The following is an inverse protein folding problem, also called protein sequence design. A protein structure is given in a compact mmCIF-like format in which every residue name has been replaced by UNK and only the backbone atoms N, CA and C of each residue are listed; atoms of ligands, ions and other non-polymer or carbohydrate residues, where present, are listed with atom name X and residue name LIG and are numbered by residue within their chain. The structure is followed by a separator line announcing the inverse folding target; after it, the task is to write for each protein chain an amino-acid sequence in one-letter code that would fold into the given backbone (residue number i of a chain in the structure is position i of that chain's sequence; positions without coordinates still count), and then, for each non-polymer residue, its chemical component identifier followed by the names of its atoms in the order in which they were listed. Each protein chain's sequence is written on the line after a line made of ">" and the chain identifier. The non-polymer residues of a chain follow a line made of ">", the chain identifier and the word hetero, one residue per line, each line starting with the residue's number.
data_IF_738770385732
#
_entry.id   IF_738770385732
#
_cell.length_a   1.000
_cell.length_b   1.000
_cell.length_c   1.000
_cell.angle_alpha   90.00
_cell.angle_beta   90.00
_cell.angle_gamma   90.00
#
_symmetry.space_group_name_H-M   'P 1'
#
loop_
_entity.id
_entity.type
_entity.pdbx_description
1 polymer ?
#
# COMPACT_ATOMS: atom_id res chain seq x y z
N UNK A 1 7.96 -1.34 9.26
CA UNK A 1 7.89 -2.86 8.78
C UNK A 1 7.26 -3.33 8.17
N UNK A 2 5.83 -2.51 8.34
CA UNK A 2 4.59 -2.22 7.22
C UNK A 2 4.09 -1.07 7.19
N UNK A 3 3.34 -1.11 6.14
CA UNK A 3 3.03 -0.28 5.54
C UNK A 3 1.07 -0.29 5.38
N UNK A 4 0.38 0.44 5.72
CA UNK A 4 -1.02 0.14 5.64
C UNK A 4 -1.99 1.21 4.66
N UNK A 5 -2.33 0.75 3.80
CA UNK A 5 -3.36 1.17 2.95
C UNK A 5 -4.38 1.20 2.12
N UNK A 6 -5.32 1.22 3.08
CA UNK A 6 -6.73 0.87 2.24
C UNK A 6 -7.39 1.70 1.93
N UNK A 7 -6.97 2.10 0.67
CA UNK A 7 -7.77 3.07 -0.04
C UNK A 7 -8.92 2.56 -0.72
N UNK A 8 -9.77 3.41 -0.47
CA UNK A 8 -10.81 3.12 -1.78
C UNK A 8 -11.55 3.05 -2.63
N UNK A 9 -9.84 4.18 -2.94
CA UNK A 9 -9.76 4.21 -4.65
C UNK A 9 -8.50 4.68 -4.94
N UNK A 10 -7.53 4.02 -5.84
CA UNK A 10 -6.08 4.36 -5.60
C UNK A 10 -5.71 3.79 -7.44
N UNK A 11 -5.79 5.21 -8.27
CA UNK A 11 -5.55 4.69 -9.81
C UNK A 11 -4.04 3.73 -10.09
N UNK A 12 -2.63 4.53 -9.63
CA UNK A 12 -1.16 4.22 -9.34
C UNK A 12 -0.85 3.70 -8.35
N UNK A 13 -0.89 4.90 -7.57
CA UNK A 13 -0.16 4.85 -5.90
C UNK A 13 1.19 4.61 -6.42
N UNK A 14 2.48 5.24 -5.44
CA UNK A 14 3.72 5.71 -5.27
C UNK A 14 4.21 4.84 -4.27
N UNK A 15 3.40 5.40 -2.76
CA UNK A 15 3.95 4.99 -1.65
C UNK A 15 4.27 3.72 -1.39
N UNK A 16 3.39 2.76 -1.95
CA UNK A 16 3.56 0.61 -2.03
C UNK A 16 4.95 0.95 -2.38
N UNK A 17 5.08 0.96 -3.39
CA UNK A 17 6.39 1.04 -4.03
C UNK A 17 7.63 1.72 -3.57
N UNK A 18 7.81 2.99 -2.78
CA UNK A 18 8.56 3.75 -2.10
C UNK A 18 8.44 2.63 -0.88
N UNK A 19 7.56 2.45 -0.20
CA UNK A 19 8.01 1.24 0.86
C UNK A 19 8.81 -0.01 0.74
N UNK A 20 8.24 -0.29 -0.38
CA UNK A 20 8.79 -1.50 -0.80
C UNK A 20 10.31 -1.66 -1.19
N UNK A 21 10.47 -0.33 -1.73
CA UNK A 21 12.50 -0.30 -1.96
C UNK A 21 12.51 0.17 -0.58
N UNK A 22 11.93 0.49 0.51
CA UNK A 22 12.85 0.74 1.75
C UNK A 22 12.60 -0.35 2.79
N UNK A 23 12.33 -1.51 1.77
CA UNK A 23 12.02 -3.16 3.07
C UNK A 23 11.26 -2.91 3.89
N UNK A 24 10.21 -2.03 3.39
CA UNK A 24 8.63 -1.79 4.24
C UNK A 24 7.30 -2.21 3.54
N UNK A 25 6.89 -3.66 3.99
CA UNK A 25 5.89 -4.43 3.13
C UNK A 25 4.88 -3.77 3.50
N UNK A 26 3.65 -3.37 2.20
CA UNK A 26 2.64 -3.30 2.18
C UNK A 26 1.75 -4.03 2.12
N UNK A 27 0.46 -3.51 3.26
CA UNK A 27 -0.39 -4.18 3.32
C UNK A 27 -1.71 -3.27 2.38
N UNK A 28 -2.61 -3.59 1.23
CA UNK A 28 -3.47 -2.83 0.26
C UNK A 28 -3.93 -3.38 0.53
N UNK A 29 -5.36 -2.50 0.45
CA UNK A 29 -6.39 -3.24 -0.55
C UNK A 29 -6.30 -3.08 -2.12
N UNK A 30 -7.02 -4.85 -2.80
CA UNK A 30 -6.95 -4.36 -4.14
C UNK A 30 -7.55 -3.52 -4.92
N UNK A 31 -7.28 -2.84 -5.14
CA UNK A 31 -7.96 -1.38 -6.43
C UNK A 31 -6.54 -0.88 -7.49
N UNK A 32 -6.69 -0.48 -8.30
CA UNK A 32 -6.02 -0.14 -9.30
C UNK A 32 -4.56 -0.50 -9.25
N UNK A 33 -3.42 0.41 -9.21
CA UNK A 33 -2.04 0.10 -9.12
C UNK A 33 -1.81 -0.79 -8.05
N UNK A 34 -2.33 -0.46 -7.05
CA UNK A 34 -2.22 -1.03 -5.66
C UNK A 34 -2.41 -2.73 -5.92
N UNK A 35 -3.02 -3.51 -6.26
CA UNK A 35 -3.78 -4.26 -7.54
C UNK A 35 -2.37 -4.85 -7.96
N UNK A 36 -1.93 -4.02 -9.00
CA UNK A 36 -0.85 -4.38 -9.97
C UNK A 36 0.54 -4.40 -9.58
N UNK A 37 0.71 -3.64 -8.65
CA UNK A 37 2.01 -3.26 -7.86
C UNK A 37 2.74 -4.68 -6.51
N UNK A 38 1.35 -5.05 -6.19
CA UNK A 38 1.55 -5.82 -4.82
C UNK A 38 1.58 -7.02 -4.95
N UNK A 39 2.22 -8.12 -4.94
CA UNK A 39 2.00 -9.47 -4.95
C UNK A 39 1.04 -10.04 -3.46
N UNK A 40 0.42 -10.48 -3.56
CA UNK A 40 0.07 -11.10 -2.36
C UNK A 40 0.74 -12.46 -1.78
N UNK A 41 1.19 -12.12 -0.74
CA UNK A 41 1.88 -13.03 -0.06
C UNK A 41 1.40 -14.57 -0.09
N UNK A 42 1.69 -15.56 -0.25
CA UNK A 42 1.47 -17.04 -0.47
C UNK A 42 1.96 -17.58 0.39
N UNK A 43 1.58 -18.35 2.24
CA UNK A 43 2.23 -19.24 2.87
C UNK A 43 3.08 -20.52 2.17
N UNK A 44 2.71 -20.84 1.05
CA UNK A 44 2.82 -22.01 0.62
C UNK A 44 4.23 -21.99 -0.20
N UNK A 45 4.13 -21.11 -0.76
CA UNK A 45 5.31 -20.85 -1.33
C UNK A 45 6.26 -19.88 -1.09
N UNK A 46 6.13 -19.22 -0.33
CA UNK A 46 6.74 -18.01 -0.09
C UNK A 46 6.65 -16.58 -0.70
N UNK A 47 6.59 -16.90 -1.66
CA UNK A 47 6.39 -16.11 -2.81
C UNK A 47 5.20 -14.62 -2.25
N UNK A 48 5.77 -13.33 -3.05
CA UNK A 48 4.74 -12.01 -2.44
C UNK A 48 5.92 -10.98 -2.23
N UNK A 49 5.43 -10.11 -2.30
CA UNK A 49 5.39 -8.80 -1.90
C UNK A 49 4.98 -8.05 -0.95
N UNK A 50 4.11 -8.32 -0.51
CA UNK A 50 2.87 -7.91 0.34
C UNK A 50 1.55 -8.70 0.43
N UNK A 51 0.99 -7.77 1.61
CA UNK A 51 -0.25 -8.46 1.90
C UNK A 51 -1.44 -7.53 1.12
N UNK A 52 -2.77 -8.45 1.22
CA UNK A 52 -4.07 -7.87 0.45
C UNK A 52 -5.08 -8.47 0.97
N UNK A 53 -6.08 -7.60 0.30
CA UNK A 53 -7.81 -7.60 0.92
C UNK A 53 -8.38 -6.81 -0.03
N UNK A 54 -9.49 -7.74 -0.43
CA UNK A 54 -10.55 -7.06 -1.80
C UNK A 54 -11.57 -6.41 -0.99
N UNK A 55 -12.43 -6.22 -0.34
CA UNK A 55 -13.47 -5.86 -0.04
C UNK A 55 -13.20 -4.30 0.98
N UNK A 56 -13.59 -3.24 0.77
CA UNK A 56 -13.86 -2.34 1.31
C UNK A 56 -14.51 -2.42 2.80
N UNK A 57 -13.98 -2.83 3.99
CA UNK A 57 -14.46 -3.27 5.07
C UNK A 57 -13.44 -3.28 6.05
N UNK A 58 -13.92 -3.09 7.51
CA UNK A 58 -12.77 -3.21 8.38
C UNK A 58 -11.99 -4.53 8.62
N UNK A 59 -12.99 -5.69 8.50
CA UNK A 59 -12.87 -7.12 8.70
C UNK A 59 -12.35 -7.78 7.81
N UNK A 60 -11.97 -7.33 6.74
CA UNK A 60 -10.46 -7.90 6.02
C UNK A 60 -9.86 -7.34 5.91
N UNK A 61 -9.67 -5.82 6.22
CA UNK A 61 -8.32 -5.26 6.37
C UNK A 61 -7.93 -5.64 7.80
N UNK A 62 -8.06 -5.64 8.65
CA UNK A 62 -7.77 -6.24 9.93
C UNK A 62 -7.42 -7.97 9.86
N UNK A 63 -7.57 -8.66 9.38
CA UNK A 63 -7.48 -10.34 8.80
C UNK A 63 -5.89 -9.90 8.14
N UNK A 64 -5.93 -9.24 7.04
CA UNK A 64 -4.43 -8.75 6.03
C UNK A 64 -3.47 -8.50 7.25
N UNK A 65 -3.81 -7.60 7.94
CA UNK A 65 -3.06 -6.75 8.96
C UNK A 65 -2.55 -8.06 10.20
N UNK A 66 -3.83 -8.81 10.53
CA UNK A 66 -3.43 -9.70 11.53
C UNK A 66 -2.57 -10.61 10.75
N UNK A 67 -2.49 -11.38 9.28
CA UNK A 67 -1.62 -12.21 8.95
C UNK A 67 0.01 -11.83 8.53
N UNK A 68 -0.03 -10.30 8.34
CA UNK A 68 0.96 -9.89 8.11
C UNK A 68 1.52 -10.22 9.59
N UNK A 69 0.97 -9.14 10.37
CA UNK A 69 1.82 -8.81 12.16
C UNK A 69 2.73 -10.55 12.76
N UNK A 70 1.11 -11.68 12.32
CA UNK A 70 1.63 -12.90 12.23
C UNK A 70 2.81 -13.61 11.71
N UNK A 71 2.81 -13.52 10.34
CA UNK A 71 4.29 -13.49 9.67
C UNK A 71 5.63 -12.86 10.60
N UNK A 72 5.28 -11.90 10.68
CA UNK A 72 6.41 -10.77 11.80
C UNK A 72 6.80 -11.65 12.62
N UNK A 73 5.90 -11.76 13.63
CA UNK A 73 6.26 -12.81 15.00
C UNK A 73 6.33 -13.63 15.17
N UNK A 74 5.68 -14.58 13.71
CA UNK A 74 6.25 -16.13 14.25
C UNK A 74 7.50 -16.49 13.28
N UNK A 75 7.10 -16.27 11.97
CA UNK A 75 8.27 -16.49 11.29
C UNK A 75 9.24 -15.49 10.29
N UNK A 76 10.17 -14.94 11.44
CA UNK A 76 11.43 -13.87 11.20
C UNK A 76 11.88 -14.01 9.53
N UNK A 77 12.14 -15.66 9.30
CA UNK A 77 12.62 -15.75 8.32
C UNK A 77 12.51 -15.87 7.21
N UNK A 78 11.15 -16.03 7.17
CA UNK A 78 9.54 -15.74 6.22
C UNK A 78 9.39 -14.32 5.58
N UNK A 79 9.89 -13.42 6.46
CA UNK A 79 9.35 -11.87 6.60
C UNK A 79 10.38 -11.86 5.87
N UNK A 80 11.90 -12.29 6.21
CA UNK A 80 13.07 -11.50 5.46
C UNK A 80 13.18 -11.60 4.33
N UNK A 81 13.11 -13.07 4.08
CA UNK A 81 12.64 -13.56 2.79
C UNK A 81 11.57 -12.18 1.82
N UNK A 82 10.16 -12.52 2.28
CA UNK A 82 9.74 -11.53 1.58
C UNK A 82 10.04 -9.51 1.45
N UNK A 83 10.78 -9.20 2.41
CA UNK A 83 11.05 -7.77 2.34
C UNK A 83 12.28 -8.35 1.60
N UNK A 84 13.06 -9.08 0.83
CA UNK A 84 13.98 -9.34 -0.15
C UNK A 84 13.61 -9.09 -0.99
N UNK A 85 12.64 -10.25 -1.36
CA UNK A 85 11.57 -10.38 -2.51
C UNK A 85 11.00 -8.91 -2.47
N UNK A 86 9.86 -8.31 -2.29
CA UNK A 86 9.77 -6.81 -2.40
C UNK A 86 10.52 -5.60 -2.48
N UNK A 87 11.87 -5.53 -1.85
CA UNK A 87 12.88 -4.50 -2.56
C UNK A 87 13.58 -4.89 -3.61
N UNK A 88 13.68 -6.61 -4.32
CA UNK A 88 13.79 -6.53 -5.44
C UNK A 88 13.28 -6.50 -6.66
N UNK A 89 11.93 -5.97 -6.57
CA UNK A 89 11.35 -5.83 -7.54
C UNK A 89 11.25 -4.53 -8.78
N UNK A 90 11.73 -4.19 -9.81
CA UNK A 90 12.20 -3.37 -10.56
C UNK A 90 10.84 -2.25 -11.33
N UNK A 91 10.59 -1.67 -10.96
CA UNK A 91 9.26 -0.40 -11.22
C UNK A 91 10.33 0.76 -12.23
N UNK A 92 11.54 0.48 -12.72
CA UNK A 92 12.31 1.49 -13.56
C UNK A 92 11.62 1.51 -14.62
N UNK A 93 11.95 2.54 -15.27
CA UNK A 93 11.12 3.38 -16.74
C UNK A 93 12.09 2.21 -17.67
N UNK A 94 13.00 1.60 -17.68
CA UNK A 94 13.25 0.46 -18.74
C UNK A 94 12.38 -0.57 -18.95
N UNK A 95 11.88 -1.01 -17.79
CA UNK A 95 11.25 -2.18 -17.57
C UNK A 95 9.45 -1.85 -18.29
N UNK A 96 9.61 -0.11 -18.16
CA UNK A 96 7.89 -0.07 -18.84
C UNK A 96 8.06 0.27 -20.18
N UNK A 97 9.60 0.45 -20.45
CA UNK A 97 9.80 1.12 -22.17
C UNK A 97 10.17 -0.25 -22.98
N UNK A 98 10.21 -1.21 -22.26
CA UNK A 98 10.34 -3.10 -22.41
C UNK A 98 8.99 -3.03 -23.13
N UNK A 99 8.07 -3.11 -22.46
CA UNK A 99 6.51 -3.01 -22.36
C UNK A 99 5.96 -2.48 -23.62
N UNK A 100 6.65 -1.63 -24.31
CA UNK A 100 5.75 -0.51 -24.72
C UNK A 100 6.54 -1.02 -26.37
N UNK A 101 7.94 -1.59 -26.15
CA UNK A 101 8.31 -2.37 -27.50
C UNK A 101 8.10 -3.41 -27.81
N UNK A 102 7.59 -3.88 -26.58
CA UNK A 102 6.87 -5.65 -27.21
C UNK A 102 5.68 -5.50 -27.66
N UNK A 103 5.08 -4.25 -27.34
CA UNK A 103 3.69 -3.73 -28.23
C UNK A 103 4.25 -3.39 -29.41
N UNK A 104 4.84 -2.68 -29.74
CA UNK A 104 5.08 -2.00 -31.17
C UNK A 104 5.66 -3.62 -32.10
N UNK A 105 6.49 -4.56 -31.36
CA UNK A 105 6.79 -5.36 -32.14
C UNK A 105 5.38 -6.33 -32.57
N UNK A 106 4.87 -6.66 -31.55
CA UNK A 106 2.89 -7.52 -31.44
C UNK A 106 2.69 -6.87 -32.75
N UNK A 107 2.19 -5.12 -32.94
CA UNK A 107 1.87 -4.79 -33.89
C UNK A 107 2.65 -5.01 -34.77
N UNK A 108 3.49 -5.13 -35.26
CA UNK A 108 4.13 -5.07 -36.38
C UNK A 108 5.17 -5.75 -36.64
N UNK A 109 5.18 -7.49 -36.84
CA UNK A 109 5.27 -8.71 -36.33
C UNK A 109 6.72 -8.45 -37.94
N UNK A 110 6.38 -7.99 -39.01
CA UNK A 110 7.29 -7.76 -40.32
C UNK A 110 8.91 -6.84 -39.35
N UNK A 111 8.44 -6.30 -38.44
CA UNK A 111 9.42 -5.76 -37.86
C UNK A 111 10.76 -7.06 -37.01
N UNK A 112 11.82 -6.74 -37.28
CA UNK A 112 12.48 -7.82 -36.34
C UNK A 112 13.69 -6.64 -34.95
N UNK A 113 12.88 -7.36 -33.95
CA UNK A 113 13.66 -6.67 -32.55
C UNK A 113 15.08 -6.86 -32.92
N UNK A 114 15.21 -5.55 -32.46
CA UNK A 114 17.11 -5.35 -32.76
C UNK A 114 17.86 -5.93 -31.43
N UNK A 115 19.26 -6.66 -31.76
CA UNK A 115 19.88 -7.43 -30.57
C UNK A 115 20.07 -6.47 -29.52
N UNK A 116 20.50 -5.13 -29.98
CA UNK A 116 21.05 -4.12 -29.09
C UNK A 116 19.97 -3.56 -28.18
N UNK A 117 18.04 -3.25 -28.12
CA UNK A 117 18.02 -2.94 -27.15
C UNK A 117 18.05 -4.04 -26.21
N UNK A 118 18.24 -5.59 -25.98
CA UNK A 118 17.97 -6.34 -24.97
C UNK A 118 19.63 -6.07 -24.34
N UNK A 119 20.47 -5.53 -24.75
CA UNK A 119 21.95 -5.46 -23.87
C UNK A 119 21.88 -3.84 -23.22
N UNK A 120 21.39 -2.98 -23.58
CA UNK A 120 21.07 -1.56 -23.23
C UNK A 120 19.97 -1.86 -21.75
N UNK A 121 19.27 -2.99 -21.71
CA UNK A 121 18.27 -3.26 -20.46
C UNK A 121 18.96 -3.95 -19.49
N UNK A 122 20.33 -4.26 -19.48
CA UNK A 122 20.91 -4.85 -18.51
C UNK A 122 22.10 -4.04 -18.00
N UNK A 123 22.21 -3.29 -18.22
CA UNK A 123 23.79 -1.83 -17.80
C UNK A 123 22.77 -1.10 -16.77
N UNK A 124 22.27 -1.73 -15.69
CA UNK A 124 22.17 -0.65 -14.38
C UNK A 124 22.71 0.54 -14.71
N UNK A 125 22.17 1.91 -14.55
CA UNK A 125 22.98 2.94 -14.45
C UNK A 125 23.45 3.01 -12.95
N UNK A 126 24.65 3.61 -13.39
CA UNK A 126 25.81 3.26 -12.25
C UNK A 126 25.10 4.64 -11.36
N UNK A 127 24.89 4.06 -9.71
CA UNK A 127 24.79 5.01 -8.98
C UNK A 127 25.49 6.35 -9.19
N UNK A 128 24.86 7.46 -9.64
CA UNK A 128 25.02 9.18 -9.63
C UNK A 128 25.28 9.00 -7.51
N UNK A 129 26.41 9.59 -7.95
CA UNK A 129 27.41 9.84 -6.60
C UNK A 129 26.49 10.89 -6.08
N UNK A 130 25.39 10.61 -5.04
CA UNK A 130 25.00 11.78 -4.41
C UNK A 130 25.79 13.61 -4.03
N UNK A 131 25.67 14.35 -3.95
CA UNK A 131 27.02 15.58 -3.65
C UNK A 131 26.73 15.01 -2.14
N UNK A 132 28.10 15.16 -1.71
CA UNK A 132 28.18 15.15 -0.29
C UNK A 132 27.99 16.62 0.54
N UNK A 133 26.50 16.85 0.83
CA UNK A 133 25.95 18.10 1.63
C UNK A 133 26.78 17.97 2.90
N UNK A 134 27.80 19.20 2.57
CA UNK A 134 29.08 20.12 4.08
C UNK A 134 28.63 20.48 4.75
N UNK A 135 27.71 19.38 5.74
CA UNK A 135 27.18 19.99 7.13
C UNK A 135 27.87 21.01 7.98
N UNK A 136 27.19 22.54 7.23
CA UNK A 136 27.67 23.58 8.23
C UNK A 136 26.78 23.11 9.39
N UNK A 137 27.83 23.65 10.20
CA UNK A 137 27.07 23.40 12.09
C UNK A 137 25.94 24.32 11.99
N UNK A 138 24.66 24.21 12.26
CA UNK A 138 23.93 25.34 12.43
C UNK A 138 23.88 25.42 14.14
N UNK A 139 24.05 26.69 14.37
CA UNK A 139 24.36 27.14 15.94
C UNK A 139 23.22 27.62 16.57
N UNK A 140 22.23 26.20 17.18
CA UNK A 140 20.91 26.09 17.92
C UNK A 140 20.85 27.45 19.20
N UNK A 141 19.71 28.54 18.20
CA UNK A 141 19.33 29.33 19.58
C UNK A 141 18.48 28.63 20.46
N UNK A 142 18.06 29.35 21.67
CA UNK A 142 17.30 28.84 22.58
C UNK A 142 15.88 29.22 22.07
N UNK A 143 14.79 28.54 21.28
CA UNK A 143 13.59 28.96 21.37
C UNK A 143 12.73 28.94 22.47
N UNK A 144 12.17 30.39 23.10
CA UNK A 144 11.54 30.34 24.65
C UNK A 144 10.58 29.96 24.21
N UNK A 145 10.26 28.81 24.62
CA UNK A 145 8.64 28.54 25.36
C UNK A 145 7.70 29.48 25.69
N UNK A 146 6.53 30.54 25.34
CA UNK A 146 5.47 30.85 25.91
C UNK A 146 4.41 30.92 24.42
N UNK A 147 3.57 29.92 24.49
CA UNK A 147 2.05 30.78 24.73
C UNK A 147 1.02 29.14 24.78
N UNK A 148 0.50 29.38 25.89
CA UNK A 148 -1.05 28.51 26.44
C UNK A 148 -1.91 28.76 25.29
N UNK A 149 -2.03 27.88 24.47
CA UNK A 149 -3.59 27.43 23.47
C UNK A 149 -5.25 26.99 24.36
N UNK A 150 -5.24 28.38 25.12
CA UNK A 150 -6.64 27.49 25.98
C UNK A 150 -7.68 27.17 24.80
N UNK A 151 -7.72 26.08 24.52
CA UNK A 151 -8.98 24.72 23.68
C UNK A 151 -10.03 25.23 24.19
N UNK A 152 -10.98 25.94 24.16
CA UNK A 152 -12.10 26.13 24.34
C UNK A 152 -13.10 24.63 23.76
N UNK A 153 -13.60 24.18 24.91
CA UNK A 153 -14.20 23.31 24.43
C UNK A 153 -15.84 23.45 23.80
N UNK A 154 -16.47 23.31 22.74
CA UNK A 154 -17.60 23.49 22.28
C UNK A 154 -18.26 22.12 22.60
N UNK A 155 -19.68 21.70 23.24
CA UNK A 155 -20.25 20.99 23.31
C UNK A 155 -20.71 20.16 22.56
N UNK A 156 -20.67 18.95 22.67
CA UNK A 156 -21.41 18.38 21.53
C UNK A 156 -22.97 18.10 21.35
N UNK A 157 -23.40 18.08 20.71
CA UNK A 157 -25.31 18.14 20.86
C UNK A 157 -25.31 16.76 21.03
N UNK A 158 -26.21 16.42 22.20
CA UNK A 158 -27.06 14.84 22.84
C UNK A 158 -27.41 14.27 21.64
N UNK A 159 -27.86 13.13 21.95
CA UNK A 159 -28.45 12.43 20.47
C UNK A 159 -30.41 12.55 21.07
N UNK A 160 -30.98 13.08 19.89
CA UNK A 160 -32.04 12.70 20.00
C UNK A 160 -32.67 11.52 20.13
N UNK A 161 -33.33 11.10 21.16
CA UNK A 161 -33.80 9.76 21.29
C UNK A 161 -35.09 9.65 21.20
N UNK A 162 -35.53 8.99 19.67
CA UNK A 162 -36.81 9.18 19.12
C UNK A 162 -37.72 8.01 19.97
N UNK A 163 -39.10 8.30 20.73
CA UNK A 163 -39.63 7.91 21.20
C UNK A 163 -39.90 6.73 20.65
N UNK A 164 -40.40 5.29 21.36
CA UNK A 164 -40.36 3.87 20.14
C UNK A 164 -42.11 3.74 19.72
N UNK A 165 -42.61 3.53 19.01
CA UNK A 165 -43.67 2.53 18.40
C UNK A 165 -44.63 1.60 19.09
N UNK A 166 -45.46 2.29 19.45
CA UNK A 166 -45.89 1.35 20.38
C UNK A 166 -46.59 -0.03 19.24
N UNK A 167 -47.07 -1.07 20.26
CA UNK A 167 -47.35 -2.54 19.34
C UNK A 167 -48.61 -2.62 19.09
N UNK A 168 -49.06 -2.56 17.84
CA UNK A 168 -50.44 -2.85 17.40
C UNK A 168 -51.06 -4.38 17.90
N UNK A 169 -52.35 -3.99 18.73
CA UNK A 169 -53.03 -5.09 18.65
C UNK A 169 -53.47 -5.91 18.14
N UNK A 170 -53.17 -7.49 17.71
CA UNK A 170 -54.07 -8.55 17.15
C UNK A 170 -55.39 -8.99 17.84
N UNK A 171 -55.90 -8.70 16.69
CA UNK A 171 -57.57 -8.61 16.96
C UNK A 171 -57.66 -10.31 15.97
N UNK A 172 -58.00 -10.83 17.18
CA UNK A 172 -58.71 -12.42 16.61
C UNK A 172 -60.18 -12.12 16.77
N UNK A 173 -60.40 -12.68 14.94
CA UNK A 173 -61.50 -12.93 14.69
C UNK A 173 -61.47 -14.44 14.52
N UNK A 174 -62.92 -14.73 15.79
CA UNK A 174 -63.53 -15.81 15.31
C UNK A 174 -64.56 -15.86 14.54
N UNK A 175 -64.99 -17.49 13.78
CA UNK A 175 -65.53 -17.81 12.72
C UNK A 175 -66.51 -18.85 13.47
N UNK A 176 -67.63 -18.77 13.32
CA UNK A 176 -68.71 -19.59 12.83
C UNK A 176 -68.61 -20.52 12.19
#
# INVERSE_FOLDING_TARGET
>A
DMFLMPSKFEPCGLSQIIAMRYGTLPIVRETGGLKDTVIPYNEFTGEGTGFSFSNFNGDEMGDAVFRAARLFWDNRDAWNQLVTQAMSQDFSWTRSADKYLDLYFFMHPEIERPAAVVEAAAEEPEAVEEPKAEEKPVEAEPVKAESEVKVEATPEPEPEVKPAAKPAAKKTAAKT
#
